data_IF_823547871515
#
_entry.id   IF_823547871515
#
_cell.length_a   1.000
_cell.length_b   1.000
_cell.length_c   1.000
_cell.angle_alpha   90.00
_cell.angle_beta   90.00
_cell.angle_gamma   90.00
#
_symmetry.space_group_name_H-M   'P 1'
#
loop_
_entity.id
_entity.type
_entity.pdbx_description
1 polymer ?
#
# COMPACT_ATOMS: atom_id res chain seq x y z
N UNK A 1 44.05 -3.31 23.22
CA UNK A 1 44.06 -3.29 21.66
C UNK A 1 44.36 -1.93 21.56
N UNK A 2 45.26 -1.22 20.34
CA UNK A 2 45.16 0.27 20.01
C UNK A 2 44.29 0.57 19.30
N UNK A 3 43.80 1.96 19.65
CA UNK A 3 42.37 2.59 19.05
C UNK A 3 42.92 2.82 17.16
N UNK A 4 41.49 2.11 16.72
CA UNK A 4 41.19 1.88 15.31
C UNK A 4 41.33 3.41 15.13
N UNK A 5 42.20 4.03 13.99
CA UNK A 5 42.72 4.89 13.41
C UNK A 5 41.66 5.29 11.85
N UNK A 6 40.91 5.83 12.38
CA UNK A 6 39.93 5.82 11.09
C UNK A 6 40.67 7.19 10.24
N UNK A 7 41.44 7.40 9.26
CA UNK A 7 41.81 8.41 8.59
C UNK A 7 40.68 8.99 7.54
N UNK A 8 40.61 10.81 6.74
CA UNK A 8 40.27 11.18 6.41
C UNK A 8 40.16 10.05 4.57
N UNK A 9 41.26 9.98 4.38
CA UNK A 9 40.81 8.71 3.00
C UNK A 9 40.41 7.54 2.92
N UNK A 10 40.51 6.72 4.59
CA UNK A 10 39.58 5.68 4.30
C UNK A 10 38.31 5.62 4.42
N UNK A 11 38.15 7.07 5.46
CA UNK A 11 36.06 7.33 5.44
C UNK A 11 35.79 8.03 3.59
N UNK A 12 36.79 8.57 2.88
CA UNK A 12 36.36 9.00 1.44
C UNK A 12 36.44 7.88 0.76
N UNK A 13 37.42 6.59 0.75
CA UNK A 13 37.20 5.10 0.36
C UNK A 13 36.14 4.87 0.32
N UNK A 14 35.92 4.82 1.78
CA UNK A 14 34.41 4.02 2.12
C UNK A 14 33.14 4.61 1.19
N UNK A 15 32.99 6.49 1.21
CA UNK A 15 32.14 6.92 0.59
C UNK A 15 32.41 6.66 -1.15
N UNK A 16 33.52 6.40 -1.45
CA UNK A 16 33.53 6.37 -2.81
C UNK A 16 33.21 4.53 -3.26
N UNK A 17 33.51 3.73 -2.39
CA UNK A 17 33.31 2.47 -2.82
C UNK A 17 31.57 2.29 -2.57
N UNK A 18 31.11 3.01 -1.60
CA UNK A 18 29.36 2.86 -1.71
C UNK A 18 28.65 3.47 -2.79
N UNK A 19 29.20 4.78 -3.65
CA UNK A 19 28.61 5.42 -4.40
C UNK A 19 28.99 4.82 -5.65
N UNK A 20 29.99 4.06 -5.41
CA UNK A 20 30.08 3.54 -7.36
C UNK A 20 29.77 2.41 -7.35
N UNK A 21 29.07 1.67 -6.28
CA UNK A 21 28.39 0.15 -5.90
C UNK A 21 26.72 0.79 -6.13
N UNK A 22 26.72 1.93 -5.97
CA UNK A 22 24.94 2.47 -6.15
C UNK A 22 25.18 3.79 -6.76
N UNK A 23 24.87 2.95 -8.26
CA UNK A 23 24.32 4.13 -9.20
C UNK A 23 23.28 4.26 -8.89
N UNK A 24 22.32 4.90 -7.99
CA UNK A 24 20.99 5.40 -7.77
C UNK A 24 20.20 5.31 -9.87
N UNK A 25 20.79 5.97 -11.00
CA UNK A 25 20.31 5.65 -12.07
C UNK A 25 20.66 4.82 -12.91
N UNK A 26 21.00 3.47 -11.91
CA UNK A 26 21.25 2.17 -12.57
C UNK A 26 20.57 1.09 -12.11
N UNK A 27 20.25 -0.09 -13.27
CA UNK A 27 19.56 -1.34 -12.96
C UNK A 27 19.60 -1.59 -11.66
N UNK A 28 20.66 -1.46 -10.68
CA UNK A 28 20.82 -1.82 -9.58
C UNK A 28 20.28 -2.16 -8.60
N UNK A 29 19.84 -0.36 -8.78
CA UNK A 29 18.90 0.32 -8.00
C UNK A 29 17.69 -0.84 -8.02
N UNK A 30 17.20 -0.48 -9.19
CA UNK A 30 15.84 -1.00 -9.29
C UNK A 30 15.52 -2.91 -9.13
N UNK A 31 16.78 -3.01 -9.39
CA UNK A 31 16.48 -4.68 -9.27
C UNK A 31 16.75 -5.19 -8.13
N UNK A 32 17.51 -4.28 -6.80
CA UNK A 32 17.35 -4.93 -5.32
C UNK A 32 16.13 -4.42 -4.59
N UNK A 33 15.04 -3.40 -5.24
CA UNK A 33 14.17 -2.76 -4.30
C UNK A 33 13.22 -3.67 -5.26
N UNK A 34 13.32 -4.24 -6.37
CA UNK A 34 11.87 -5.62 -6.90
C UNK A 34 12.41 -6.89 -6.25
N UNK A 35 13.76 -7.13 -6.16
CA UNK A 35 14.01 -8.36 -5.21
C UNK A 35 13.38 -8.12 -3.79
N UNK A 36 13.38 -6.96 -2.97
CA UNK A 36 12.64 -6.78 -1.26
C UNK A 36 11.10 -6.65 -1.85
N UNK A 37 10.71 -6.30 -2.51
CA UNK A 37 9.71 -6.03 -2.58
C UNK A 37 8.31 -7.70 -3.14
N UNK A 38 9.18 -8.49 -3.43
CA UNK A 38 9.03 -9.84 -4.00
C UNK A 38 9.11 -10.53 -2.85
N UNK A 39 10.23 -10.36 -2.46
CA UNK A 39 10.36 -11.21 -0.89
C UNK A 39 9.56 -10.85 0.45
N UNK A 40 9.22 -9.45 0.38
CA UNK A 40 7.88 -9.10 0.80
C UNK A 40 6.73 -10.20 0.25
N UNK A 41 6.30 -9.72 -0.63
CA UNK A 41 5.15 -10.72 -1.48
C UNK A 41 5.08 -12.32 -1.16
N UNK A 42 6.53 -12.80 -1.32
CA UNK A 42 6.80 -14.38 -1.26
C UNK A 42 6.48 -14.57 0.07
N UNK A 43 6.62 -14.04 1.02
CA UNK A 43 6.59 -13.87 2.68
C UNK A 43 8.10 -14.73 3.16
N UNK A 44 8.76 -14.03 2.85
CA UNK A 44 10.07 -14.57 3.02
C UNK A 44 10.81 -13.25 3.77
N UNK A 45 10.89 -13.85 5.07
CA UNK A 45 11.50 -12.72 6.25
C UNK A 45 13.18 -12.45 6.03
N UNK A 46 13.88 -13.66 5.78
CA UNK A 46 15.11 -13.65 6.03
C UNK A 46 15.71 -12.84 4.52
N UNK A 47 14.99 -13.16 3.16
CA UNK A 47 15.49 -12.83 2.22
C UNK A 47 15.12 -10.84 1.80
N UNK A 48 14.06 -10.60 2.17
CA UNK A 48 13.20 -9.02 2.57
C UNK A 48 14.64 -8.81 3.51
N UNK A 49 14.68 -9.08 4.68
CA UNK A 49 16.12 -8.33 5.58
C UNK A 49 17.54 -8.23 4.46
N UNK A 50 17.71 -9.30 4.27
CA UNK A 50 18.76 -9.39 3.47
C UNK A 50 18.98 -8.25 2.36
N UNK A 51 17.90 -8.31 1.04
CA UNK A 51 17.35 -7.19 0.35
C UNK A 51 17.60 -5.94 0.40
N UNK A 52 17.00 -5.44 2.05
CA UNK A 52 16.56 -4.48 2.62
C UNK A 52 18.50 -3.82 3.03
N UNK A 53 18.83 -4.96 4.17
CA UNK A 53 20.20 -4.67 4.40
C UNK A 53 21.16 -4.16 3.23
N UNK A 54 20.74 -4.74 2.00
CA UNK A 54 21.70 -4.28 1.10
C UNK A 54 21.69 -3.19 0.54
N UNK A 55 20.75 -2.43 0.48
CA UNK A 55 19.92 -1.59 -0.01
C UNK A 55 20.38 0.09 1.44
N UNK A 56 20.47 -0.55 2.24
CA UNK A 56 20.60 0.48 3.17
C UNK A 56 22.29 0.12 3.93
N UNK A 57 23.28 -0.32 3.41
CA UNK A 57 24.20 -0.71 2.86
C UNK A 57 25.05 0.25 2.07
N UNK A 58 24.27 0.26 0.95
CA UNK A 58 24.47 0.65 -0.03
C UNK A 58 24.10 2.54 -0.10
N UNK A 59 23.49 2.84 0.88
CA UNK A 59 22.88 4.15 1.11
C UNK A 59 21.60 4.62 0.66
N UNK A 60 21.45 3.53 0.01
CA UNK A 60 20.05 4.05 -0.20
C UNK A 60 18.63 4.90 1.23
N UNK A 61 18.10 5.67 0.63
CA UNK A 61 17.17 6.17 1.50
C UNK A 61 16.59 5.64 2.12
N UNK A 62 16.32 5.40 3.89
CA UNK A 62 15.71 4.79 4.61
C UNK A 62 13.67 4.87 4.17
N UNK A 63 13.43 6.29 3.68
CA UNK A 63 12.63 6.98 3.34
C UNK A 63 12.18 6.42 2.15
N UNK A 64 13.10 6.03 1.25
CA UNK A 64 12.23 5.46 -0.07
C UNK A 64 12.37 4.07 0.31
N UNK A 65 12.71 3.31 1.05
CA UNK A 65 12.40 1.95 1.38
C UNK A 65 10.70 1.69 2.58
N UNK A 66 10.55 2.95 3.17
CA UNK A 66 9.45 3.52 3.96
C UNK A 66 8.37 3.24 3.10
N UNK A 67 8.71 4.35 1.66
CA UNK A 67 7.32 4.24 0.85
C UNK A 67 7.04 3.48 0.22
N UNK A 68 7.91 2.47 -0.26
CA UNK A 68 7.70 0.90 -1.05
C UNK A 68 6.77 0.01 -0.06
N UNK A 69 7.49 -0.08 1.43
CA UNK A 69 6.64 -0.74 2.34
C UNK A 69 5.12 -0.14 2.67
N UNK A 70 4.89 0.93 2.51
CA UNK A 70 3.57 1.61 2.44
C UNK A 70 2.65 1.38 1.56
N UNK A 71 3.14 1.65 -0.01
CA UNK A 71 2.21 0.99 -1.23
C UNK A 71 2.46 -1.04 -1.06
N UNK A 72 3.19 -1.34 -0.57
CA UNK A 72 3.11 -3.05 0.10
C UNK A 72 2.06 -3.29 1.09
N UNK A 73 1.83 -2.57 1.96
CA UNK A 73 0.99 -2.44 2.75
C UNK A 73 -0.36 -2.41 2.40
N UNK A 74 -0.92 -1.76 1.44
CA UNK A 74 -1.80 -1.52 0.52
C UNK A 74 -2.37 -1.89 -0.68
N UNK A 75 -1.13 -3.11 -1.10
CA UNK A 75 -1.40 -3.50 -2.62
C UNK A 75 -1.11 -4.78 -2.20
N UNK A 76 -0.57 -5.76 -1.20
CA UNK A 76 -0.09 -6.82 -1.13
C UNK A 76 -0.35 -7.34 0.30
N UNK A 77 -0.47 -6.77 1.49
CA UNK A 77 -1.35 -7.64 2.24
C UNK A 77 -2.32 -6.57 2.62
N UNK A 78 -3.05 -5.31 1.96
CA UNK A 78 -4.13 -5.02 1.85
C UNK A 78 -5.27 -5.68 2.95
N UNK A 79 -6.48 -5.74 2.59
CA UNK A 79 -7.97 -6.30 3.70
C UNK A 79 -6.97 -7.20 4.20
N UNK A 80 -6.37 -8.61 3.72
CA UNK A 80 -5.70 -9.41 4.59
C UNK A 80 -5.43 -8.86 6.24
N UNK A 81 -4.81 -7.72 6.35
CA UNK A 81 -4.52 -7.02 7.64
C UNK A 81 -4.56 -5.53 7.26
N UNK A 82 -5.63 -5.07 7.65
CA UNK A 82 -5.65 -3.71 7.09
C UNK A 82 -4.81 -2.74 8.41
N UNK A 83 -4.62 -3.19 9.16
CA UNK A 83 -3.55 -2.66 10.04
C UNK A 83 -2.28 -2.27 9.34
N UNK A 84 -1.82 -2.76 8.91
CA UNK A 84 -0.59 -3.27 8.20
C UNK A 84 0.23 -1.76 7.57
N UNK A 85 -1.03 -0.62 6.94
CA UNK A 85 -0.65 0.39 7.12
C UNK A 85 -0.25 1.08 8.09
N UNK A 86 -0.98 1.46 9.14
CA UNK A 86 -0.60 1.42 10.25
C UNK A 86 0.47 1.09 10.99
N UNK A 87 0.95 0.28 11.43
CA UNK A 87 1.97 -0.32 11.39
C UNK A 87 3.70 0.03 10.62
N UNK A 88 3.18 0.09 9.43
CA UNK A 88 4.46 0.73 8.32
C UNK A 88 4.64 2.32 8.95
N UNK A 89 3.65 3.16 9.31
CA UNK A 89 3.37 4.88 9.17
C UNK A 89 4.09 4.73 10.26
N UNK A 90 3.92 3.93 11.70
CA UNK A 90 4.20 4.36 13.02
C UNK A 90 5.78 3.48 13.05
N UNK A 91 6.31 2.85 12.24
CA UNK A 91 7.90 2.45 12.12
C UNK A 91 8.60 3.84 11.00
N UNK A 92 8.06 4.69 10.23
CA UNK A 92 8.18 5.38 9.52
C UNK A 92 8.79 6.50 10.35
N UNK A 93 7.11 6.70 11.09
CA UNK A 93 7.26 7.97 11.68
C UNK A 93 8.57 7.76 13.31
N UNK A 94 8.76 6.83 13.57
CA UNK A 94 9.54 6.80 14.91
C UNK A 94 10.99 7.13 14.31
N UNK A 95 11.37 6.56 12.79
CA UNK A 95 12.39 6.32 11.92
C UNK A 95 12.90 7.48 12.04
N UNK A 96 12.00 8.65 11.52
CA UNK A 96 12.06 10.13 11.80
C UNK A 96 12.79 10.97 13.12
N UNK A 97 11.93 10.24 13.84
CA UNK A 97 12.35 10.51 15.42
C UNK A 97 13.67 10.17 15.75
N UNK A 98 13.99 9.08 15.75
CA UNK A 98 15.33 8.44 15.62
C UNK A 98 16.48 8.55 14.99
N UNK A 99 16.37 8.30 13.63
CA UNK A 99 17.33 8.54 12.87
C UNK A 99 18.54 7.20 12.63
N UNK A 100 19.33 7.26 11.84
CA UNK A 100 20.57 6.02 12.13
C UNK A 100 21.46 6.56 13.49
N UNK A 101 22.31 5.29 13.59
CA UNK A 101 21.98 3.82 12.94
C UNK A 101 20.50 3.08 13.70
N UNK A 102 19.94 3.80 14.93
CA UNK A 102 18.87 3.05 15.67
C UNK A 102 17.80 2.74 14.95
N UNK A 103 17.46 3.40 13.78
CA UNK A 103 16.37 3.87 13.19
C UNK A 103 16.36 2.33 12.45
N UNK A 104 17.33 1.68 12.18
CA UNK A 104 17.55 0.27 11.46
C UNK A 104 16.72 -0.43 12.38
N UNK A 105 16.49 -0.59 13.62
CA UNK A 105 15.08 -1.44 14.02
C UNK A 105 13.87 -1.66 13.50
N UNK A 106 13.21 0.04 12.88
CA UNK A 106 12.12 0.59 12.23
C UNK A 106 11.90 -0.54 11.04
N UNK A 107 13.06 -0.03 10.57
CA UNK A 107 13.37 -0.79 8.91
C UNK A 107 12.67 -2.25 9.20
N UNK A 108 13.68 -3.15 10.38
CA UNK A 108 13.42 -3.95 10.13
C UNK A 108 11.53 -4.49 10.73
N UNK A 109 11.34 -3.99 12.04
CA UNK A 109 10.18 -4.32 11.92
C UNK A 109 9.08 -4.47 11.07
N UNK A 110 9.31 -2.72 10.52
CA UNK A 110 8.40 -2.75 9.55
C UNK A 110 8.50 -4.20 8.07
N UNK A 111 9.50 -4.44 7.63
CA UNK A 111 9.74 -5.42 6.58
C UNK A 111 9.28 -7.14 7.26
N UNK A 112 9.64 -7.11 8.68
CA UNK A 112 9.45 -8.16 9.38
C UNK A 112 7.92 -8.48 9.30
N UNK A 113 7.02 -7.53 9.83
CA UNK A 113 5.68 -7.33 9.83
C UNK A 113 5.18 -7.82 8.24
N UNK A 114 5.45 -7.06 7.41
CA UNK A 114 5.00 -7.26 6.10
C UNK A 114 5.28 -8.23 5.80
N UNK A 115 6.41 -8.89 5.56
CA UNK A 115 6.64 -10.49 5.53
C UNK A 115 6.03 -11.62 5.99
N UNK A 116 5.69 -11.66 6.91
CA UNK A 116 4.66 -12.13 8.05
C UNK A 116 3.08 -12.36 8.04
N UNK A 117 2.67 -11.02 7.68
CA UNK A 117 0.89 -10.72 7.54
C UNK A 117 0.36 -11.87 6.51
N UNK A 118 -0.99 -11.93 6.67
CA UNK A 118 -1.42 -12.73 5.37
C UNK A 118 -1.62 -11.60 4.21
N UNK A 119 -1.61 -12.37 3.47
CA UNK A 119 -1.46 -11.40 1.71
C UNK A 119 -2.73 -11.62 1.04
N UNK A 120 -3.20 -10.18 0.62
CA UNK A 120 -4.18 -10.25 -0.10
C UNK A 120 -4.24 -9.16 -0.93
N UNK A 121 -4.33 -9.37 -2.36
CA UNK A 121 -4.45 -7.56 -3.60
C UNK A 121 -5.86 -7.71 -3.87
N UNK A 122 -6.84 -8.00 -3.29
CA UNK A 122 -8.39 -7.88 -3.67
C UNK A 122 -8.38 -6.14 -3.67
N UNK A 123 -7.55 -5.30 -3.20
CA UNK A 123 -7.75 -3.63 -2.88
C UNK A 123 -7.36 -3.42 -5.10
N UNK A 124 -6.91 -4.65 -6.17
CA UNK A 124 -6.87 -4.41 -7.48
C UNK A 124 -8.79 -4.38 -7.95
N UNK A 125 -9.26 -4.62 -7.30
CA UNK A 125 -10.66 -4.03 -7.67
C UNK A 125 -11.13 -2.51 -7.74
N UNK A 126 -10.27 -1.63 -7.31
CA UNK A 126 -9.99 -0.71 -7.29
C UNK A 126 -10.31 -0.49 -8.99
N UNK A 127 -8.74 -0.93 -9.17
CA UNK A 127 -8.18 -0.70 -11.31
C UNK A 127 -8.89 -1.61 -12.13
N UNK A 128 -9.44 -2.40 -11.86
CA UNK A 128 -10.60 -2.92 -12.44
C UNK A 128 -11.94 -1.88 -12.66
N UNK A 129 -12.47 -1.21 -11.76
CA UNK A 129 -12.86 -0.34 -11.87
C UNK A 129 -12.76 1.11 -12.58
N UNK A 130 -11.34 1.07 -12.41
CA UNK A 130 -11.30 2.23 -13.48
C UNK A 130 -11.31 1.61 -14.87
N UNK A 131 -10.07 0.63 -14.91
CA UNK A 131 -10.98 0.17 -16.59
C UNK A 131 -12.29 -0.09 -17.06
N UNK A 132 -13.23 -0.79 -16.05
CA UNK A 132 -14.24 -0.08 -16.35
C UNK A 132 -15.17 0.96 -17.03
N UNK A 133 -15.03 2.22 -16.15
CA UNK A 133 -14.72 3.68 -16.02
C UNK A 133 -14.49 3.89 -17.58
N UNK A 134 -13.05 3.65 -17.66
CA UNK A 134 -12.68 3.95 -19.44
C UNK A 134 -13.28 3.68 -20.60
N UNK A 135 -13.83 2.16 -20.32
CA UNK A 135 -14.87 1.59 -21.30
C UNK A 135 -16.17 2.25 -21.63
N UNK A 136 -16.99 2.76 -21.15
CA UNK A 136 -18.34 2.97 -21.05
C UNK A 136 -18.81 4.54 -21.48
N UNK A 137 -19.84 4.17 -22.02
CA UNK A 137 -20.56 5.58 -22.44
C UNK A 137 -21.26 6.09 -21.47
N UNK A 138 -21.43 7.52 -21.20
CA UNK A 138 -21.64 7.79 -19.83
C UNK A 138 -23.07 7.85 -19.70
N UNK A 139 -23.26 6.92 -18.46
CA UNK A 139 -24.35 6.44 -17.78
C UNK A 139 -24.71 6.92 -16.39
N UNK A 140 -24.31 8.38 -16.47
CA UNK A 140 -24.58 8.96 -15.22
C UNK A 140 -24.74 8.10 -14.38
N UNK A 141 -25.07 9.39 -13.00
CA UNK A 141 -25.11 8.08 -11.86
C UNK A 141 -26.95 8.67 -11.84
N UNK A 142 -27.12 7.51 -10.67
CA UNK A 142 -28.69 7.42 -10.65
C UNK A 142 -29.61 8.53 -10.19
N UNK A 143 -30.30 8.30 -10.55
CA UNK A 143 -31.03 10.09 -10.00
C UNK A 143 -31.34 9.45 -8.78
N UNK A 144 -31.87 8.83 -7.81
CA UNK A 144 -31.76 8.42 -6.29
C UNK A 144 -30.50 9.00 -5.90
N UNK A 145 -28.99 8.74 -6.51
CA UNK A 145 -27.84 9.45 -5.76
C UNK A 145 -27.33 10.41 -5.93
N UNK A 146 -28.29 11.37 -6.81
CA UNK A 146 -27.69 12.62 -7.26
C UNK A 146 -27.90 13.64 -5.91
N UNK A 147 -27.32 14.84 -5.83
CA UNK A 147 -27.82 15.67 -5.10
C UNK A 147 -28.55 16.01 -5.26
N UNK A 148 -29.93 15.93 -4.60
CA UNK A 148 -31.27 17.30 -4.52
C UNK A 148 -31.30 18.19 -3.96
N UNK A 149 -30.23 18.55 -3.44
CA UNK A 149 -30.39 20.16 -3.18
C UNK A 149 -29.99 20.97 -4.04
N UNK A 150 -29.02 20.20 -5.56
CA UNK A 150 -28.75 20.76 -6.56
C UNK A 150 -29.47 20.58 -7.65
N UNK A 151 -31.06 19.85 -7.44
CA UNK A 151 -32.18 20.18 -8.26
C UNK A 151 -32.48 21.36 -8.34
N UNK A 152 -31.82 21.96 -9.19
CA UNK A 152 -32.14 23.27 -9.79
C UNK A 152 -33.22 23.65 -10.67
N UNK A 153 -33.56 22.77 -11.97
CA UNK A 153 -34.47 22.32 -12.66
C UNK A 153 -35.76 21.28 -12.55
N UNK A 154 -35.66 20.90 -10.81
CA UNK A 154 -36.65 19.49 -11.24
C UNK A 154 -36.88 18.47 -11.35
N UNK A 155 -35.35 18.11 -12.04
CA UNK A 155 -35.63 16.54 -12.33
C UNK A 155 -35.46 15.77 -11.18
N UNK A 156 -35.93 15.98 -10.38
CA UNK A 156 -36.43 14.97 -9.14
C UNK A 156 -34.63 14.15 -8.50
N UNK A 157 -33.62 15.19 -8.18
CA UNK A 157 -32.62 14.22 -8.27
C UNK A 157 -33.12 14.12 -6.63
N UNK A 158 -31.84 12.86 -5.99
CA UNK A 158 -32.29 12.29 -5.07
C UNK A 158 -33.89 11.52 -4.48
N UNK A 159 -34.39 12.04 -5.64
CA UNK A 159 -36.45 11.71 -5.36
C UNK A 159 -35.87 9.60 -5.35
N UNK A 160 -36.43 9.03 -4.12
CA UNK A 160 -36.32 7.39 -4.11
C UNK A 160 -35.34 7.16 -3.59
N UNK A 161 -34.26 7.70 -2.91
CA UNK A 161 -33.11 7.33 -1.99
C UNK A 161 -33.60 7.11 -0.84
N UNK A 162 -32.77 5.55 -0.63
CA UNK A 162 -33.53 4.74 0.63
C UNK A 162 -32.47 4.88 1.53
N UNK A 163 -32.18 5.53 2.64
CA UNK A 163 -31.36 6.08 4.05
C UNK A 163 -31.48 4.77 4.95
N UNK A 164 -30.12 3.80 4.58
CA UNK A 164 -29.80 2.81 4.92
C UNK A 164 -30.16 2.82 6.30
N UNK A 165 -29.38 3.52 6.89
CA UNK A 165 -29.43 3.62 8.41
C UNK A 165 -30.73 3.64 9.19
N UNK A 166 -32.08 3.67 8.66
CA UNK A 166 -33.44 3.78 8.81
C UNK A 166 -34.13 2.38 8.29
N UNK A 167 -32.92 1.54 7.77
CA UNK A 167 -33.70 -0.23 7.94
C UNK A 167 -32.83 -1.01 8.51
N UNK A 168 -33.76 -2.35 8.93
CA UNK A 168 -32.90 -3.05 10.10
C UNK A 168 -32.17 -3.41 9.31
N UNK A 169 -31.14 -3.59 9.81
CA UNK A 169 -29.59 -3.65 10.34
C UNK A 169 -28.44 -3.06 9.36
N UNK A 170 -29.26 -1.71 9.56
CA UNK A 170 -28.63 -0.62 8.46
C UNK A 170 -28.70 -1.23 7.27
N UNK A 171 -29.27 -1.80 6.97
CA UNK A 171 -28.73 -2.06 5.09
C UNK A 171 -30.38 -2.08 4.65
N UNK A 172 -30.52 -1.75 3.41
CA UNK A 172 -31.73 -2.32 1.89
C UNK A 172 -30.95 -2.46 0.97
N UNK A 173 -31.72 -3.14 0.26
CA UNK A 173 -32.00 -2.95 -1.33
C UNK A 173 -32.55 -2.31 -2.57
N UNK A 174 -31.00 -1.98 -2.73
CA UNK A 174 -31.12 -0.41 -3.83
C UNK A 174 -30.09 -0.60 -4.71
N UNK A 175 -30.36 -0.07 -5.81
CA UNK A 175 -29.60 0.26 -7.32
C UNK A 175 -28.04 0.81 -6.78
N UNK A 176 -27.41 0.88 -6.37
CA UNK A 176 -25.76 1.60 -6.20
C UNK A 176 -24.97 1.98 -7.67
N UNK A 177 -24.86 0.89 -8.26
CA UNK A 177 -24.22 1.19 -9.95
C UNK A 177 -25.04 1.74 -11.07
N UNK A 178 -24.10 2.22 -11.89
CA UNK A 178 -25.50 2.72 -12.93
C UNK A 178 -26.38 1.33 -13.41
N UNK A 179 -27.41 1.71 -14.28
CA UNK A 179 -28.08 0.75 -14.48
C UNK A 179 -27.17 -0.25 -15.47
N UNK A 180 -26.26 -0.06 -16.29
CA UNK A 180 -25.31 -0.47 -17.18
C UNK A 180 -24.54 -1.65 -16.30
N UNK A 181 -24.27 -1.58 -15.34
CA UNK A 181 -23.31 -2.11 -14.50
C UNK A 181 -24.49 -2.76 -13.50
N UNK A 182 -25.41 -3.05 -13.43
CA UNK A 182 -26.41 -3.74 -12.32
C UNK A 182 -26.11 -5.04 -12.80
N UNK A 183 -25.10 -5.51 -11.06
CA UNK A 183 -24.65 -7.18 -11.01
C UNK A 183 -23.48 -7.34 -11.25
N UNK A 184 -22.31 -6.09 -11.65
CA UNK A 184 -21.23 -6.06 -11.74
C UNK A 184 -20.20 -5.99 -10.15
N UNK A 185 -19.22 -6.86 -10.08
CA UNK A 185 -18.54 -7.27 -8.84
C UNK A 185 -17.46 -7.09 -8.96
N UNK A 186 -16.78 -5.84 -8.85
CA UNK A 186 -15.55 -5.89 -8.65
C UNK A 186 -14.69 -6.22 -7.70
N UNK A 187 -15.23 -6.45 -6.17
CA UNK A 187 -14.32 -6.58 -5.02
C UNK A 187 -14.62 -8.07 -4.53
N UNK A 188 -13.82 -8.84 -4.79
CA UNK A 188 -14.07 -10.07 -4.03
C UNK A 188 -13.17 -10.70 -2.96
N UNK A 189 -13.60 -10.59 -1.61
CA UNK A 189 -12.81 -10.78 -0.47
C UNK A 189 -11.86 -11.93 -0.59
N UNK A 190 -10.69 -12.17 -0.41
CA UNK A 190 -9.88 -13.37 -0.06
C UNK A 190 -10.55 -14.03 1.10
N UNK A 191 -9.87 -15.40 1.38
CA UNK A 191 -10.20 -15.90 2.66
C UNK A 191 -9.13 -15.72 3.72
N UNK A 192 -8.40 -15.00 3.17
CA UNK A 192 -7.22 -14.65 4.17
C UNK A 192 -7.04 -13.21 5.23
N UNK A 193 -6.95 -13.82 6.64
CA UNK A 193 -6.66 -12.96 7.44
C UNK A 193 -8.44 -12.15 7.34
N UNK A 194 -8.37 -10.79 7.82
CA UNK A 194 -9.65 -9.93 8.06
C UNK A 194 -11.07 -10.08 6.97
N UNK A 195 -10.40 -10.54 5.41
CA UNK A 195 -11.09 -10.90 4.62
C UNK A 195 -12.61 -11.97 4.90
N UNK A 196 -11.66 -13.01 5.35
CA UNK A 196 -12.24 -14.17 5.75
C UNK A 196 -13.41 -14.16 6.47
N UNK A 197 -13.68 -13.01 7.25
CA UNK A 197 -14.89 -12.57 7.93
C UNK A 197 -15.61 -11.74 7.42
N UNK A 198 -15.09 -10.82 6.82
CA UNK A 198 -16.11 -10.28 5.26
C UNK A 198 -17.39 -10.76 4.36
N UNK A 199 -18.25 -10.06 4.35
CA UNK A 199 -19.76 -10.67 3.83
C UNK A 199 -20.17 -9.58 3.10
N UNK A 200 -20.33 -9.47 1.25
CA UNK A 200 -20.48 -8.48 0.31
C UNK A 200 -21.60 -8.79 -0.52
#
# INVERSE_FOLDING_TARGET
SPPLHITLAIAEESIQRRAVLYDKEGDYHFDTISAFIKSLRGSDPDAALYWMAKMVYAGESPRFIFRRMLIFAGEDVGMADPNAIQVVNACAQAFEQVGLPEGRFHLATAALYLATARKSNTAFAFFDALEQVGKEADSGVPNHLKDGNRDKEGFGHGEGYLYPHAYRDHWVAQQYLPSSLQGKVFYQPSDQGYEAAIRV
#
